data_IF_719091838023
#
_entry.id   IF_719091838023
#
_cell.length_a   1.000
_cell.length_b   1.000
_cell.length_c   1.000
_cell.angle_alpha   90.00
_cell.angle_beta   90.00
_cell.angle_gamma   90.00
#
_symmetry.space_group_name_H-M   'P 1'
#
loop_
_entity.id
_entity.type
_entity.pdbx_description
1 polymer ?
#
# COMPACT_ATOMS: atom_id res chain seq x y z
N UNK A 1 31.59 6.28 34.12
CA UNK A 1 29.95 6.21 33.49
C UNK A 1 30.45 7.52 33.14
N UNK A 2 30.08 7.69 31.34
CA UNK A 2 30.03 8.71 30.64
C UNK A 2 28.72 9.29 30.31
N UNK A 3 28.69 10.44 30.76
CA UNK A 3 27.51 11.87 30.84
C UNK A 3 26.96 12.24 30.03
N UNK A 4 25.62 11.61 29.38
CA UNK A 4 24.90 11.55 27.88
C UNK A 4 25.06 13.01 27.94
N UNK A 5 25.50 13.83 27.07
CA UNK A 5 25.34 15.11 26.65
C UNK A 5 23.41 16.11 26.60
N UNK A 6 23.18 16.92 27.39
CA UNK A 6 21.75 17.53 27.47
C UNK A 6 20.96 17.55 26.28
N UNK A 7 22.10 18.05 25.33
CA UNK A 7 21.35 18.19 23.77
C UNK A 7 20.82 16.85 22.93
N UNK A 8 21.66 15.55 23.87
CA UNK A 8 20.64 14.37 23.20
C UNK A 8 19.61 13.76 23.72
N UNK A 9 19.58 14.18 24.55
CA UNK A 9 17.94 14.05 25.91
C UNK A 9 16.76 15.30 24.58
N UNK A 10 17.04 16.29 24.00
CA UNK A 10 16.33 17.25 23.45
C UNK A 10 15.86 16.26 21.82
N UNK A 11 16.78 15.84 21.70
CA UNK A 11 16.94 15.41 20.19
C UNK A 11 16.15 14.34 20.13
N UNK A 12 16.21 13.33 21.01
CA UNK A 12 15.33 11.88 21.48
C UNK A 12 14.08 12.24 21.18
N UNK A 13 13.44 13.36 22.58
CA UNK A 13 11.95 13.74 22.75
C UNK A 13 11.55 14.46 21.43
N UNK A 14 12.69 15.36 20.12
CA UNK A 14 12.11 15.55 19.10
C UNK A 14 11.30 14.21 18.33
N UNK A 15 12.53 13.33 17.96
CA UNK A 15 12.58 12.46 17.10
C UNK A 15 11.19 11.77 18.03
N UNK A 16 10.51 11.23 18.71
CA UNK A 16 9.85 10.80 19.36
C UNK A 16 8.04 11.14 18.93
N UNK A 17 8.16 12.91 18.99
CA UNK A 17 7.27 13.52 18.50
C UNK A 17 6.89 13.01 17.06
N UNK A 18 8.04 13.43 16.35
CA UNK A 18 7.94 13.03 14.68
C UNK A 18 7.37 11.47 14.31
N UNK A 19 8.12 10.89 15.12
CA UNK A 19 7.44 9.29 14.43
C UNK A 19 6.13 9.52 15.11
N UNK A 20 5.58 9.78 16.10
CA UNK A 20 4.00 9.60 16.59
C UNK A 20 3.39 10.36 15.15
N UNK A 21 3.53 11.81 15.50
CA UNK A 21 2.64 12.08 14.45
C UNK A 21 2.62 11.78 12.88
N UNK A 22 3.73 10.88 12.19
CA UNK A 22 3.77 10.03 11.40
C UNK A 22 3.04 9.30 11.11
N UNK A 23 2.57 8.51 12.46
CA UNK A 23 1.97 7.10 12.77
C UNK A 23 0.44 7.62 12.91
N UNK A 24 0.47 8.43 13.38
CA UNK A 24 -0.98 9.72 13.04
C UNK A 24 -1.57 9.69 11.72
N UNK A 25 -0.63 10.25 11.38
CA UNK A 25 -0.94 11.00 10.01
C UNK A 25 -1.31 9.23 8.64
N UNK A 26 -0.75 8.05 9.07
CA UNK A 26 -0.78 7.13 8.46
C UNK A 26 -1.86 6.42 8.68
N UNK A 27 -2.61 6.56 10.10
CA UNK A 27 -3.80 5.71 10.62
C UNK A 27 -4.91 6.92 9.89
N UNK A 28 -4.74 8.17 9.80
CA UNK A 28 -5.55 9.08 9.79
C UNK A 28 -6.21 8.83 8.00
N UNK A 29 -4.74 8.92 6.77
CA UNK A 29 -5.01 8.06 5.82
C UNK A 29 -5.66 6.76 5.71
N UNK A 30 -5.62 5.78 6.07
CA UNK A 30 -6.34 4.74 6.19
C UNK A 30 -7.96 5.25 6.48
N UNK A 31 -8.02 5.98 7.41
CA UNK A 31 -9.29 6.16 7.95
C UNK A 31 -10.24 6.58 6.87
N UNK A 32 -9.57 7.63 6.33
CA UNK A 32 -9.79 8.63 5.06
C UNK A 32 -10.39 7.44 4.19
N UNK A 33 -9.34 6.75 3.34
CA UNK A 33 -9.63 5.74 2.38
C UNK A 33 -10.50 4.88 3.14
N UNK A 34 -11.13 4.24 4.12
CA UNK A 34 -12.15 3.58 4.85
C UNK A 34 -13.10 4.49 4.07
N UNK A 35 -13.48 5.76 4.47
CA UNK A 35 -14.81 6.91 4.24
C UNK A 35 -14.69 6.49 2.66
N UNK A 36 -13.70 7.03 2.01
CA UNK A 36 -13.89 7.20 0.71
C UNK A 36 -14.72 5.78 -0.12
N UNK A 37 -14.57 4.77 0.40
CA UNK A 37 -15.03 3.43 -0.37
C UNK A 37 -15.88 2.70 -0.08
N UNK A 38 -16.61 3.26 1.43
CA UNK A 38 -17.82 2.91 2.23
C UNK A 38 -18.75 3.44 1.67
N UNK A 39 -18.58 4.64 1.03
CA UNK A 39 -20.41 5.40 0.72
C UNK A 39 -20.82 4.66 -0.75
N UNK A 40 -20.38 4.03 -1.28
CA UNK A 40 -20.71 3.51 -2.26
C UNK A 40 -21.70 2.43 -2.65
N UNK A 41 -22.32 1.51 -1.75
CA UNK A 41 -22.75 0.23 -1.64
C UNK A 41 -24.20 0.26 -0.76
N UNK A 42 -25.29 1.36 -0.81
CA UNK A 42 -26.27 1.00 -0.91
C UNK A 42 -27.29 1.76 -1.33
N UNK A 43 -28.12 0.96 -2.52
CA UNK A 43 -28.96 0.80 -3.33
C UNK A 43 -28.47 0.76 -4.99
N UNK A 44 -28.27 -0.29 -5.19
CA UNK A 44 -29.56 -0.15 -6.24
C UNK A 44 -30.01 -1.78 -7.28
N UNK A 45 -31.37 -2.03 -7.28
CA UNK A 45 -31.82 -3.51 -7.70
C UNK A 45 -31.96 -3.30 -9.16
N UNK A 46 -30.17 -4.04 -9.94
CA UNK A 46 -31.02 -4.54 -11.04
C UNK A 46 -29.54 -5.08 -11.30
N UNK A 47 -29.61 -6.99 -11.62
CA UNK A 47 -28.60 -7.51 -11.55
C UNK A 47 -27.01 -7.54 -12.10
N UNK A 48 -27.52 -6.87 -13.59
CA UNK A 48 -26.27 -6.24 -14.36
C UNK A 48 -25.70 -4.90 -13.59
N UNK A 49 -26.49 -3.84 -13.30
CA UNK A 49 -25.92 -2.45 -12.78
C UNK A 49 -25.63 -2.94 -11.70
N UNK A 50 -26.19 -3.77 -10.63
CA UNK A 50 -24.62 -4.42 -9.39
C UNK A 50 -23.73 -4.86 -10.02
N UNK A 51 -23.53 -5.47 -11.03
CA UNK A 51 -22.16 -6.11 -11.56
C UNK A 51 -21.47 -5.28 -11.92
N UNK A 52 -21.84 -4.45 -12.67
CA UNK A 52 -20.87 -3.08 -13.54
C UNK A 52 -20.81 -2.24 -11.94
N UNK A 53 -21.37 -1.80 -11.21
CA UNK A 53 -20.92 -1.22 -10.20
C UNK A 53 -20.15 -1.89 -9.42
N UNK A 54 -20.13 -3.20 -8.93
CA UNK A 54 -18.94 -4.01 -7.89
C UNK A 54 -17.98 -4.22 -9.25
N UNK A 55 -17.53 -3.96 -10.11
CA UNK A 55 -16.51 -4.46 -11.02
C UNK A 55 -15.75 -3.07 -11.06
N UNK A 56 -16.56 -2.07 -10.97
CA UNK A 56 -16.37 -0.31 -11.22
C UNK A 56 -15.55 0.20 -9.49
N UNK A 57 -16.57 -0.77 -8.48
CA UNK A 57 -15.81 -0.53 -7.45
C UNK A 57 -14.48 -1.25 -7.05
N UNK A 58 -14.26 -2.57 -7.22
CA UNK A 58 -13.37 -3.11 -7.23
C UNK A 58 -11.64 -2.64 -8.35
N UNK A 59 -11.94 -2.01 -9.02
CA UNK A 59 -11.35 -1.27 -10.18
C UNK A 59 -10.85 -0.04 -9.58
N UNK A 60 -11.70 0.41 -9.07
CA UNK A 60 -11.16 1.59 -7.82
C UNK A 60 -10.41 1.51 -6.59
N UNK A 61 -10.57 0.20 -5.92
CA UNK A 61 -9.69 -0.16 -4.69
C UNK A 61 -8.91 -0.35 -5.37
N UNK A 62 -8.51 -1.20 -6.48
CA UNK A 62 -7.39 -2.17 -6.75
C UNK A 62 -6.72 -0.92 -7.76
N UNK A 63 -6.94 -0.22 -8.52
CA UNK A 63 -6.19 0.96 -9.07
C UNK A 63 -5.32 1.98 -8.19
N UNK A 64 -5.79 2.31 -6.64
CA UNK A 64 -5.44 3.24 -5.75
C UNK A 64 -4.50 2.14 -4.85
N UNK A 65 -4.94 0.79 -4.37
CA UNK A 65 -4.21 0.10 -3.50
C UNK A 65 -2.72 -0.59 -3.92
N UNK A 66 -3.00 -1.00 -5.50
CA UNK A 66 -1.56 -1.36 -5.77
C UNK A 66 -0.30 -0.25 -5.38
N UNK A 67 -0.40 0.74 -6.55
CA UNK A 67 0.35 1.56 -6.09
C UNK A 67 1.04 1.90 -4.47
N UNK A 68 -0.25 2.08 -3.68
CA UNK A 68 0.13 2.66 -2.37
C UNK A 68 1.08 1.17 -1.75
N UNK A 69 0.41 0.14 -2.20
CA UNK A 69 1.11 -1.25 -1.46
C UNK A 69 2.80 -1.48 -1.41
N UNK A 70 2.82 -1.22 -3.27
CA UNK A 70 4.11 -1.59 -3.63
C UNK A 70 4.84 -0.09 -3.45
N UNK A 71 4.46 1.05 -3.35
CA UNK A 71 5.67 1.70 -2.26
C UNK A 71 5.34 1.96 -1.23
N UNK A 72 4.61 1.09 0.06
CA UNK A 72 5.13 0.76 0.86
C UNK A 72 6.26 -0.40 1.43
N UNK A 73 5.84 -1.33 0.12
CA UNK A 73 6.98 -2.32 0.48
C UNK A 73 8.09 -1.78 -0.15
N UNK A 74 8.01 -1.02 -1.14
CA UNK A 74 9.56 -0.49 -1.62
C UNK A 74 10.35 0.47 -0.15
N UNK A 75 9.32 0.90 0.30
CA UNK A 75 10.22 1.55 1.90
C UNK A 75 10.40 0.75 2.37
N UNK A 76 10.32 -0.25 2.95
CA UNK A 76 10.31 -1.21 3.90
C UNK A 76 11.39 -2.25 3.60
N UNK A 77 11.64 -2.34 2.30
CA UNK A 77 12.93 -3.16 1.64
C UNK A 77 14.13 -2.01 1.89
N UNK A 78 14.34 -0.56 1.69
CA UNK A 78 14.96 0.52 1.45
C UNK A 78 15.62 0.07 2.62
N UNK A 79 14.66 0.41 3.93
CA UNK A 79 14.92 0.24 5.68
C UNK A 79 15.74 -1.13 5.46
N UNK A 80 15.36 -2.35 5.58
CA UNK A 80 16.12 -3.41 5.67
C UNK A 80 17.38 -3.23 4.88
N UNK A 81 17.39 -3.29 3.75
CA UNK A 81 18.90 -2.43 3.14
C UNK A 81 19.70 -1.88 4.12
N UNK A 82 19.14 -0.53 4.21
CA UNK A 82 19.91 0.50 5.22
C UNK A 82 20.38 -0.09 6.57
N UNK A 83 19.43 -0.95 7.09
CA UNK A 83 19.67 -1.28 8.19
C UNK A 83 20.46 -3.07 8.21
N UNK A 84 20.69 -3.24 6.60
CA UNK A 84 21.99 -4.36 7.01
C UNK A 84 23.31 -3.56 6.93
N UNK A 85 23.37 -2.36 6.67
CA UNK A 85 24.75 -1.62 6.16
C UNK A 85 25.35 -1.76 7.46
N UNK A 86 24.53 -1.04 8.56
CA UNK A 86 24.99 -1.07 10.70
C UNK A 86 25.29 -2.18 10.79
N UNK A 87 24.70 -3.29 10.45
CA UNK A 87 25.01 -4.67 10.55
C UNK A 87 26.59 -5.39 10.74
N UNK A 88 26.62 -6.22 11.97
CA UNK A 88 27.55 -7.12 11.53
C UNK A 88 27.85 -7.78 10.60
N UNK A 89 29.23 -8.53 9.74
CA UNK A 89 28.81 -8.65 8.44
C UNK A 89 28.10 -10.34 8.81
N UNK A 90 28.34 -10.93 9.81
CA UNK A 90 27.01 -12.14 10.00
C UNK A 90 25.99 -12.33 9.64
N UNK A 91 25.31 -10.79 10.44
CA UNK A 91 23.99 -10.45 10.15
C UNK A 91 23.37 -9.74 8.65
N UNK A 92 24.70 -9.12 8.13
CA UNK A 92 24.73 -8.24 7.22
C UNK A 92 23.92 -9.18 5.83
N UNK A 93 24.35 -10.04 5.70
CA UNK A 93 23.27 -11.16 4.47
C UNK A 93 21.91 -11.69 4.74
N UNK A 94 21.75 -11.58 5.85
CA UNK A 94 20.37 -12.06 6.10
C UNK A 94 19.60 -10.79 6.04
N UNK A 95 19.64 -9.30 6.47
CA UNK A 95 19.24 -8.52 6.48
C UNK A 95 19.21 -8.17 4.62
N UNK A 96 19.84 -8.15 3.94
CA UNK A 96 20.23 -7.61 2.30
C UNK A 96 19.26 -9.19 1.56
N UNK A 97 19.56 -9.89 2.29
CA UNK A 97 18.48 -11.35 1.22
C UNK A 97 17.10 -10.94 1.85
N UNK A 98 16.70 -9.92 2.79
CA UNK A 98 15.54 -10.42 3.13
C UNK A 98 14.72 -8.75 2.48
N UNK A 99 15.67 -7.82 2.16
CA UNK A 99 15.27 -6.97 1.68
C UNK A 99 14.93 -7.15 0.22
N UNK A 100 15.79 -7.81 -0.69
CA UNK A 100 15.57 -8.40 -1.81
C UNK A 100 14.29 -9.26 -1.83
N UNK A 101 14.24 -10.29 -1.32
CA UNK A 101 12.77 -10.39 -1.23
C UNK A 101 11.58 -9.98 -1.35
N UNK A 102 11.63 -9.14 -0.32
CA UNK A 102 10.12 -7.95 -0.56
C UNK A 102 10.30 -6.87 -1.80
N UNK A 103 11.95 -6.74 -2.22
CA UNK A 103 11.89 -5.84 -3.25
C UNK A 103 10.82 -6.80 -4.28
N UNK A 104 11.23 -7.72 -4.48
CA UNK A 104 10.94 -8.99 -5.68
C UNK A 104 8.92 -9.20 -5.46
N UNK A 105 8.79 -9.37 -3.41
CA UNK A 105 7.64 -8.79 -3.53
C UNK A 105 6.90 -7.77 -4.16
N UNK A 106 7.26 -6.52 -4.20
CA UNK A 106 6.67 -5.20 -4.28
C UNK A 106 6.47 -5.10 -5.49
N UNK A 107 7.51 -6.12 -6.87
CA UNK A 107 7.43 -6.14 -7.98
C UNK A 107 5.89 -6.68 -8.52
N UNK A 108 5.97 -7.93 -8.06
CA UNK A 108 4.94 -9.04 -7.92
C UNK A 108 3.81 -8.30 -7.94
N UNK A 109 3.47 -7.61 -6.61
CA UNK A 109 2.32 -6.73 -6.50
C UNK A 109 1.74 -5.90 -7.10
N UNK A 110 3.10 -4.97 -7.83
CA UNK A 110 2.37 -4.42 -8.78
C UNK A 110 1.76 -4.60 -9.84
N UNK A 111 2.85 -5.32 -10.39
CA UNK A 111 2.41 -5.80 -11.86
C UNK A 111 1.07 -6.64 -11.86
N UNK A 112 0.88 -7.21 -10.85
CA UNK A 112 -0.63 -8.10 -10.37
C UNK A 112 -1.46 -6.81 -10.58
N UNK A 113 -1.44 -5.94 -9.20
CA UNK A 113 -2.59 -4.41 -9.74
C UNK A 113 -2.53 -4.09 -11.05
N UNK A 114 -1.64 -3.84 -11.91
CA UNK A 114 -1.59 -3.38 -13.02
C UNK A 114 -2.90 -4.33 -14.05
N UNK A 115 -2.25 -5.80 -13.92
CA UNK A 115 -2.83 -6.88 -14.33
C UNK A 115 -4.41 -7.25 -14.49
N UNK A 116 -4.50 -7.03 -12.90
CA UNK A 116 -6.08 -7.20 -12.74
C UNK A 116 -7.21 -6.25 -12.86
N UNK A 117 -6.00 -4.60 -12.81
CA UNK A 117 -6.79 -3.18 -13.68
C UNK A 117 -7.96 -3.69 -14.83
N UNK A 118 -6.38 -3.98 -15.79
CA UNK A 118 -6.74 -4.02 -17.00
C UNK A 118 -7.85 -4.95 -17.33
N UNK A 119 -7.90 -6.37 -16.03
CA UNK A 119 -8.29 -7.18 -16.73
C UNK A 119 -10.12 -6.91 -16.06
N UNK A 120 -10.29 -5.95 -15.29
CA UNK A 120 -11.59 -5.73 -14.55
C UNK A 120 -12.15 -4.55 -15.23
N UNK A 121 -11.27 -3.73 -16.25
CA UNK A 121 -11.68 -2.89 -17.76
C UNK A 121 -11.75 -3.65 -18.56
N UNK A 122 -11.29 -4.52 -19.31
CA UNK A 122 -11.61 -5.21 -20.15
C UNK A 122 -13.10 -6.29 -20.05
N UNK A 123 -13.16 -6.68 -18.58
CA UNK A 123 -14.86 -7.41 -18.30
C UNK A 123 -15.85 -6.53 -18.39
N UNK A 124 -16.07 -4.92 -17.93
CA UNK A 124 -16.57 -4.40 -18.08
C UNK A 124 -17.20 -3.48 -19.76
N UNK A 125 -15.71 -3.67 -20.37
CA UNK A 125 -16.42 -3.70 -21.99
C UNK A 125 -16.79 -4.77 -22.41
N UNK A 126 -16.70 -5.70 -21.89
CA UNK A 126 -17.77 -6.93 -22.44
C UNK A 126 -19.28 -7.36 -21.70
N UNK A 127 -19.06 -7.00 -20.58
CA UNK A 127 -19.99 -6.77 -20.52
C UNK A 127 -21.46 -5.63 -20.92
N UNK A 128 -20.96 -4.30 -21.16
CA UNK A 128 -21.23 -3.27 -21.43
C UNK A 128 -22.06 -3.44 -23.14
N UNK A 129 -21.13 -4.92 -23.75
CA UNK A 129 -21.40 -4.91 -25.10
C UNK A 129 -22.21 -5.97 -24.86
N UNK A 130 -21.86 -7.08 -24.13
CA UNK A 130 -23.32 -7.62 -24.28
C UNK A 130 -24.91 -7.54 -24.20
N UNK A 131 -24.69 -6.27 -23.22
CA UNK A 131 -26.42 -5.92 -22.78
C UNK A 131 -26.52 -5.41 -23.75
N UNK A 132 -25.68 -4.54 -24.52
CA UNK A 132 -26.44 -3.36 -25.83
C UNK A 132 -26.94 -4.20 -27.28
N UNK A 133 -26.43 -5.79 -27.39
CA UNK A 133 -26.95 -6.42 -28.07
C UNK A 133 -28.29 -7.39 -27.90
N UNK A 134 -28.74 -7.10 -26.63
CA UNK A 134 -30.08 -7.92 -26.68
C UNK A 134 -31.12 -6.39 -26.05
#
# INVERSE_FOLDING_TARGET
>A
MPKIPKYAKALTKQLYRIKHLLVLLFVLQIYLFSISNGASAVLLSSSTIGIISELTYIKSVLSQVGPILGAVLFIVAGVFYAVGQVMPPDKRANFHTASINIIIGAIIISLLSVASTSLAVASSHLLANSVSTT
#
